data_IF_355915334091
#
_entry.id   IF_355915334091
#
_cell.length_a   1.000
_cell.length_b   1.000
_cell.length_c   1.000
_cell.angle_alpha   90.00
_cell.angle_beta   90.00
_cell.angle_gamma   90.00
#
_symmetry.space_group_name_H-M   'P 1'
#
loop_
_entity.id
_entity.type
_entity.pdbx_description
1 polymer ?
#
# COMPACT_ATOMS: atom_id res chain seq x y z
N UNK A 1 -46.65 22.57 10.29
CA UNK A 1 -46.05 21.98 9.47
C UNK A 1 -44.91 22.63 8.77
N UNK A 2 -43.47 22.09 9.05
CA UNK A 2 -42.41 21.71 8.37
C UNK A 2 -41.01 21.61 9.23
N UNK A 3 -40.86 20.26 9.52
CA UNK A 3 -39.64 19.91 10.07
C UNK A 3 -38.70 19.08 8.99
N UNK A 4 -38.10 20.05 8.55
CA UNK A 4 -37.42 19.18 7.29
C UNK A 4 -35.77 19.43 7.59
N UNK A 5 -35.05 19.71 8.16
CA UNK A 5 -33.38 20.29 7.90
C UNK A 5 -32.44 19.14 8.30
N UNK A 6 -32.89 18.44 9.37
CA UNK A 6 -32.20 17.13 10.09
C UNK A 6 -31.91 15.89 9.37
N UNK A 7 -31.78 15.71 8.49
CA UNK A 7 -31.75 14.38 7.55
C UNK A 7 -31.07 14.01 6.63
N UNK A 8 -30.21 14.99 6.51
CA UNK A 8 -29.28 14.85 5.82
C UNK A 8 -27.79 14.79 6.25
N UNK A 9 -27.45 14.74 7.26
CA UNK A 9 -25.85 14.36 7.89
C UNK A 9 -26.12 12.78 8.10
N UNK A 10 -26.48 12.51 8.42
CA UNK A 10 -26.36 10.73 8.88
C UNK A 10 -26.14 9.78 7.60
N UNK A 11 -26.37 10.27 5.78
CA UNK A 11 -25.87 9.45 5.38
C UNK A 11 -24.80 8.85 4.87
N UNK A 12 -23.87 9.96 5.05
CA UNK A 12 -22.26 9.92 4.60
C UNK A 12 -21.64 8.96 5.66
N UNK A 13 -22.31 8.55 6.58
CA UNK A 13 -21.53 7.53 7.86
C UNK A 13 -21.93 6.47 7.42
N UNK A 14 -23.43 6.06 6.77
CA UNK A 14 -23.44 4.74 6.05
C UNK A 14 -23.06 4.20 5.41
N UNK A 15 -22.21 4.43 4.20
CA UNK A 15 -21.27 4.41 3.41
C UNK A 15 -20.06 3.35 3.86
N UNK A 16 -19.37 3.83 5.02
CA UNK A 16 -18.18 3.00 5.47
C UNK A 16 -18.58 1.87 6.61
N UNK A 17 -19.99 1.63 6.20
CA UNK A 17 -20.42 0.11 7.31
C UNK A 17 -20.92 -0.51 6.15
N UNK A 18 -20.92 -0.47 4.56
CA UNK A 18 -20.62 -1.86 3.55
C UNK A 18 -19.77 -2.23 3.39
N UNK A 19 -18.63 -1.09 3.70
CA UNK A 19 -17.28 -2.03 3.27
C UNK A 19 -16.51 -3.15 4.38
N UNK A 20 -17.06 -2.95 5.19
CA UNK A 20 -16.70 -4.03 6.28
C UNK A 20 -17.02 -6.04 6.18
N UNK A 21 -17.34 -6.37 4.89
CA UNK A 21 -17.55 -7.39 4.83
C UNK A 21 -16.64 -8.03 3.19
N UNK A 22 -15.96 -8.29 3.59
CA UNK A 22 -14.93 -9.15 3.19
C UNK A 22 -13.11 -9.39 3.16
N UNK A 23 -12.84 -8.49 4.46
CA UNK A 23 -11.74 -8.59 4.32
C UNK A 23 -11.03 -10.64 5.45
N UNK A 24 -12.06 -11.12 5.06
CA UNK A 24 -12.12 -12.84 5.68
C UNK A 24 -11.74 -13.70 4.59
N UNK A 25 -11.64 -12.78 3.48
CA UNK A 25 -11.22 -14.13 2.05
C UNK A 25 -9.35 -14.22 2.74
N UNK A 26 -8.81 -15.28 3.19
CA UNK A 26 -7.64 -15.50 3.48
C UNK A 26 -6.58 -14.91 2.86
N UNK A 27 -6.27 -14.15 2.67
CA UNK A 27 -4.90 -13.26 2.47
C UNK A 27 -3.77 -14.54 2.63
N UNK A 28 -3.63 -15.86 1.74
CA UNK A 28 -3.01 -16.73 1.43
C UNK A 28 -1.70 -15.80 1.48
N UNK A 29 -0.98 -15.90 2.44
CA UNK A 29 0.41 -14.92 2.30
C UNK A 29 1.05 -14.75 0.95
N UNK A 30 1.18 -14.09 0.37
CA UNK A 30 1.76 -13.71 -0.60
C UNK A 30 3.36 -14.62 -0.46
N UNK A 31 4.41 -15.03 -0.75
CA UNK A 31 5.75 -15.82 -0.45
C UNK A 31 6.13 -14.73 -0.40
N UNK A 32 7.11 -14.48 0.92
CA UNK A 32 7.74 -13.07 0.82
C UNK A 32 8.91 -13.15 0.01
N UNK A 33 8.74 -12.22 -1.05
CA UNK A 33 9.92 -12.05 -2.22
C UNK A 33 11.00 -11.43 -1.36
N UNK A 34 12.28 -11.96 -1.43
CA UNK A 34 13.60 -11.46 -0.63
C UNK A 34 14.35 -10.99 -1.57
N UNK A 35 13.58 -9.25 -1.71
CA UNK A 35 14.59 -8.05 -2.18
C UNK A 35 15.29 -7.69 -1.19
N UNK A 36 16.57 -7.22 -1.75
CA UNK A 36 17.94 -6.39 -0.17
C UNK A 36 17.89 -5.00 -0.43
N UNK A 37 17.40 -4.63 -0.18
CA UNK A 37 17.76 -2.63 -0.27
C UNK A 37 19.07 -2.52 -0.73
N UNK A 38 19.14 -1.93 -1.89
CA UNK A 38 20.38 -1.21 -2.38
C UNK A 38 21.25 -0.38 -0.95
N UNK A 39 22.67 -0.68 -1.22
CA UNK A 39 23.17 -0.21 -0.34
C UNK A 39 24.14 0.81 -0.95
N UNK A 40 24.43 0.45 -1.93
CA UNK A 40 25.44 1.40 -2.59
C UNK A 40 24.62 2.43 -4.35
N UNK A 41 25.25 3.61 -4.46
CA UNK A 41 25.35 4.00 -6.07
C UNK A 41 24.93 3.30 -6.42
N UNK A 42 24.24 2.93 -8.02
CA UNK A 42 23.75 4.68 -8.50
C UNK A 42 22.38 4.85 -7.72
N UNK A 43 22.13 4.62 -6.77
CA UNK A 43 20.21 4.08 -6.13
C UNK A 43 20.29 5.29 -5.51
N UNK A 44 19.11 6.43 -5.57
CA UNK A 44 18.71 7.58 -4.48
C UNK A 44 17.98 7.06 -3.75
N UNK A 45 17.77 7.38 -2.45
CA UNK A 45 16.80 6.72 -1.39
C UNK A 45 15.92 7.45 -0.74
N UNK A 46 14.55 7.68 -0.65
CA UNK A 46 13.69 8.29 -0.48
C UNK A 46 13.94 8.96 1.21
N UNK A 47 13.42 10.36 1.45
CA UNK A 47 13.54 10.44 2.94
C UNK A 47 12.96 9.79 4.50
N UNK A 48 12.06 8.80 3.67
CA UNK A 48 12.15 7.49 4.85
C UNK A 48 11.91 6.88 4.69
N UNK A 49 13.00 6.61 3.67
CA UNK A 49 14.12 5.32 4.12
C UNK A 49 13.29 3.89 3.00
N UNK A 50 12.13 3.94 2.63
CA UNK A 50 11.27 2.95 2.58
C UNK A 50 11.40 2.68 0.69
N UNK A 51 11.94 3.85 -0.12
CA UNK A 51 12.09 3.94 -1.55
C UNK A 51 13.19 3.92 -1.55
N UNK A 52 14.04 3.31 -3.09
CA UNK A 52 15.28 2.96 -3.81
C UNK A 52 14.81 3.11 -5.29
N UNK A 53 15.51 4.62 -5.66
CA UNK A 53 15.19 4.99 -7.16
C UNK A 53 16.30 4.50 -8.22
N UNK A 54 16.10 4.24 -9.34
CA UNK A 54 17.86 4.06 -9.97
C UNK A 54 16.77 3.96 -11.95
N UNK A 55 17.29 5.13 -12.31
CA UNK A 55 17.11 4.81 -13.69
C UNK A 55 15.22 5.12 -14.33
N UNK A 56 14.45 5.47 -13.22
CA UNK A 56 13.50 5.66 -13.45
C UNK A 56 12.30 4.37 -12.82
N UNK A 57 13.35 3.32 -12.06
CA UNK A 57 12.92 2.63 -11.50
C UNK A 57 12.89 2.41 -10.16
N UNK A 58 12.00 2.48 -9.12
CA UNK A 58 11.88 2.50 -8.06
C UNK A 58 11.40 1.31 -7.20
N UNK A 59 12.09 0.39 -6.56
CA UNK A 59 11.37 -0.71 -5.35
C UNK A 59 11.07 -0.16 -4.06
N UNK A 60 10.03 -0.46 -3.44
CA UNK A 60 9.67 -0.20 -2.21
C UNK A 60 9.55 -1.19 -0.84
N UNK A 61 9.89 -0.66 -0.19
CA UNK A 61 9.52 -1.39 1.04
C UNK A 61 9.02 -1.68 2.49
N UNK A 62 8.33 -2.19 3.47
CA UNK A 62 7.68 -1.61 4.27
C UNK A 62 7.99 -0.76 5.40
N UNK A 63 7.66 -0.93 6.56
CA UNK A 63 8.14 -0.40 7.61
C UNK A 63 9.07 -1.41 8.87
N UNK A 64 8.90 -2.84 7.93
CA UNK A 64 9.30 -4.03 8.72
C UNK A 64 10.64 -4.79 7.55
N UNK A 65 10.69 -3.89 6.47
CA UNK A 65 11.77 -4.23 5.46
C UNK A 65 11.45 -5.41 4.44
N UNK A 66 9.81 -5.42 4.74
CA UNK A 66 9.74 -6.36 3.37
C UNK A 66 9.39 -5.74 2.44
N UNK A 67 9.84 -6.38 1.46
CA UNK A 67 9.85 -5.91 0.06
C UNK A 67 8.05 -5.74 -0.50
N UNK A 68 7.53 -4.79 -1.18
CA UNK A 68 6.58 -4.44 -1.32
C UNK A 68 5.96 -4.50 -3.01
N UNK A 69 6.76 -3.81 -3.61
CA UNK A 69 6.51 -3.24 -4.71
C UNK A 69 7.30 -2.35 -5.67
N UNK A 70 7.87 -2.48 -7.19
CA UNK A 70 8.22 -2.04 -8.14
C UNK A 70 7.07 -0.68 -8.68
N UNK A 71 7.39 0.55 -8.67
CA UNK A 71 6.87 1.49 -9.92
C UNK A 71 7.49 1.27 -11.09
N UNK A 72 8.52 0.20 -11.46
CA UNK A 72 8.36 -0.19 -12.85
C UNK A 72 7.40 -0.35 -13.34
N UNK A 73 7.14 -0.43 -14.44
CA UNK A 73 5.44 -0.80 -15.24
C UNK A 73 5.41 -1.99 -15.12
N UNK A 74 4.21 -2.99 -15.09
CA UNK A 74 2.94 -2.24 -15.69
C UNK A 74 2.03 -1.55 -13.76
N UNK A 75 2.78 -2.08 -12.53
CA UNK A 75 2.42 -2.17 -11.49
C UNK A 75 2.46 -0.57 -10.56
N UNK A 76 3.10 0.16 -11.48
CA UNK A 76 3.49 1.74 -10.57
C UNK A 76 1.72 2.35 -10.45
N UNK A 77 0.76 2.16 -10.33
CA UNK A 77 -0.20 3.02 -9.89
C UNK A 77 -0.76 2.11 -8.58
N UNK A 78 -0.44 1.00 -8.70
CA UNK A 78 -1.01 0.08 -7.73
C UNK A 78 0.09 0.38 -6.83
N UNK A 79 1.67 0.25 -6.91
CA UNK A 79 2.74 0.32 -5.82
C UNK A 79 2.88 1.75 -5.13
N UNK A 80 2.25 3.05 -6.13
CA UNK A 80 2.05 4.54 -5.54
C UNK A 80 0.99 4.09 -4.25
N UNK A 81 -0.08 3.38 -4.96
CA UNK A 81 -1.10 3.44 -3.72
C UNK A 81 -0.81 2.56 -2.47
N UNK A 82 -0.21 1.61 -2.48
CA UNK A 82 -0.15 1.02 -1.53
C UNK A 82 0.79 1.60 -0.40
N UNK A 83 1.78 2.24 -1.06
CA UNK A 83 3.09 2.63 -0.70
C UNK A 83 2.65 4.08 0.06
N UNK A 84 1.84 4.84 -0.15
CA UNK A 84 0.61 5.98 0.71
C UNK A 84 -0.27 5.22 1.79
N UNK A 85 -0.29 4.13 1.96
CA UNK A 85 -0.82 2.91 2.92
C UNK A 85 0.00 2.82 3.91
N UNK A 86 1.17 2.35 3.39
CA UNK A 86 2.13 1.42 4.40
C UNK A 86 3.05 2.96 4.83
N UNK A 87 2.89 4.49 4.48
CA UNK A 87 3.66 5.72 5.24
C UNK A 87 2.80 6.05 6.35
N UNK A 88 1.39 5.96 6.25
CA UNK A 88 0.24 6.84 6.87
C UNK A 88 -0.22 5.24 8.15
N UNK A 89 0.12 3.86 8.02
CA UNK A 89 0.01 3.16 8.64
C UNK A 89 0.87 2.70 9.86
N UNK A 90 0.61 2.52 11.40
CA UNK A 90 1.27 1.90 11.82
C UNK A 90 2.91 0.74 11.25
N UNK A 91 3.97 0.02 11.93
CA UNK A 91 4.48 -0.49 10.77
C UNK A 91 3.51 -1.92 11.22
N UNK A 92 3.46 -2.58 9.69
CA UNK A 92 2.69 -3.98 9.81
C UNK A 92 3.34 -4.03 8.17
N UNK A 93 3.70 -5.57 8.09
CA UNK A 93 4.46 -6.27 7.27
C UNK A 93 3.23 -6.55 6.43
N UNK A 94 3.08 -5.66 5.24
CA UNK A 94 2.69 -5.17 3.81
C UNK A 94 3.21 -6.21 2.88
N UNK A 95 4.35 -6.45 3.18
CA UNK A 95 5.43 -7.19 2.37
C UNK A 95 4.53 -8.37 1.48
N UNK A 96 4.28 -9.14 2.43
CA UNK A 96 4.23 -10.52 2.52
C UNK A 96 2.55 -10.67 2.14
N UNK A 97 1.96 -9.57 2.12
CA UNK A 97 0.13 -9.27 1.68
C UNK A 97 0.16 -9.19 0.74
N UNK A 98 1.17 -8.39 0.03
CA UNK A 98 1.00 -8.42 -1.41
C UNK A 98 1.49 -9.07 -2.80
N UNK A 99 0.93 -9.38 -3.35
CA UNK A 99 0.88 -10.81 -4.05
C UNK A 99 1.64 -10.39 -5.16
N UNK A 100 3.47 -10.68 -5.55
CA UNK A 100 4.22 -10.19 -6.40
C UNK A 100 4.08 -10.80 -7.43
N UNK A 101 3.12 -12.00 -7.75
CA UNK A 101 3.44 -12.96 -9.04
C UNK A 101 2.49 -11.83 -10.18
N UNK A 102 1.40 -11.08 -9.46
CA UNK A 102 0.64 -10.24 -10.03
C UNK A 102 1.30 -8.65 -10.64
N UNK A 103 2.67 -8.37 -9.72
CA UNK A 103 2.94 -7.69 -9.72
C UNK A 103 4.66 -7.15 -10.11
N UNK A 104 5.23 -8.05 -11.06
CA UNK A 104 6.03 -8.14 -11.52
C UNK A 104 6.83 -7.71 -12.79
#
# INVERSE_FOLDING_TARGET
>A
MKTRKTLAKAAAIALLAAGGATLGAGMAGAEPVNVPKPQTPPWSKSADGLTYCFEGYCDNWDKRSNYVCTTGAPTALLCDGIMLGVRVLPPLAIGPLVPHSIIR
#
